data_IF_948590874247
#
_entry.id   IF_948590874247
#
_cell.length_a   1.000
_cell.length_b   1.000
_cell.length_c   1.000
_cell.angle_alpha   90.00
_cell.angle_beta   90.00
_cell.angle_gamma   90.00
#
_symmetry.space_group_name_H-M   'P 1'
#
loop_
_entity.id
_entity.type
_entity.pdbx_description
1 polymer ?
#
# COMPACT_ATOMS: atom_id res chain seq x y z
N UNK A 1 26.90 5.69 -3.27
CA UNK A 1 25.58 4.81 -2.98
C UNK A 1 24.11 5.48 -4.23
N UNK A 2 23.49 4.96 -5.25
CA UNK A 2 22.72 5.37 -6.05
C UNK A 2 21.14 5.56 -5.17
N UNK A 3 20.51 6.54 -4.89
CA UNK A 3 19.27 6.65 -4.17
C UNK A 3 18.30 6.65 -5.52
N UNK A 4 17.23 5.99 -5.17
CA UNK A 4 15.93 5.63 -5.77
C UNK A 4 14.85 5.91 -4.99
N UNK A 5 13.78 6.24 -5.72
CA UNK A 5 12.36 6.06 -4.77
C UNK A 5 11.45 5.02 -5.49
N UNK A 6 10.80 4.49 -4.92
CA UNK A 6 9.19 3.81 -4.89
C UNK A 6 8.03 4.02 -4.64
N UNK A 7 7.46 5.22 -4.51
CA UNK A 7 6.42 5.58 -3.77
C UNK A 7 7.00 6.25 -2.95
N UNK A 8 6.59 6.41 -1.76
CA UNK A 8 7.46 6.98 -0.52
C UNK A 8 8.39 6.17 0.10
N UNK A 9 9.05 5.33 -0.88
CA UNK A 9 10.14 4.48 -0.07
C UNK A 9 11.39 4.77 -0.61
N UNK A 10 12.61 4.81 -0.25
CA UNK A 10 13.96 4.92 -0.50
C UNK A 10 14.21 3.71 -0.80
N UNK A 11 15.09 3.68 -1.68
CA UNK A 11 16.03 2.38 -2.04
C UNK A 11 17.18 2.64 -2.57
N UNK A 12 18.60 2.19 -1.69
CA UNK A 12 19.98 2.35 -2.10
C UNK A 12 20.27 0.79 -2.74
N UNK A 13 21.26 1.68 -3.49
CA UNK A 13 22.17 0.78 -4.61
C UNK A 13 23.47 0.70 -4.62
N UNK A 14 23.96 -0.57 -4.21
CA UNK A 14 25.29 -0.43 -4.01
C UNK A 14 25.77 -0.04 -5.56
N UNK A 15 27.42 -0.47 -5.85
CA UNK A 15 27.90 -0.14 -7.13
C UNK A 15 27.74 -0.32 -8.16
N UNK A 16 27.10 -1.83 -8.00
CA UNK A 16 27.06 -2.62 -9.07
C UNK A 16 25.29 -2.62 -9.35
N UNK A 17 25.01 -2.23 -8.90
CA UNK A 17 23.55 -1.84 -9.20
C UNK A 17 22.51 -2.45 -8.61
N UNK A 18 22.94 -3.12 -7.65
CA UNK A 18 22.12 -3.97 -6.47
C UNK A 18 21.04 -3.34 -5.89
N UNK A 19 19.97 -3.40 -5.26
CA UNK A 19 19.56 -3.32 -3.90
C UNK A 19 20.18 -3.68 -2.60
N UNK A 20 20.52 -2.72 -1.97
CA UNK A 20 21.52 -2.95 -0.68
C UNK A 20 20.56 -3.00 0.06
N UNK A 21 19.66 -1.45 0.21
CA UNK A 21 18.54 -1.71 1.71
C UNK A 21 17.32 -1.00 1.16
N UNK A 22 16.58 -1.10 1.59
CA UNK A 22 15.21 -0.35 1.55
C UNK A 22 14.61 0.59 2.94
N UNK A 23 14.65 1.57 2.83
CA UNK A 23 14.05 2.57 4.02
C UNK A 23 12.67 3.34 3.37
N UNK A 24 11.69 3.05 4.98
CA UNK A 24 10.23 3.14 4.78
C UNK A 24 10.74 5.31 4.60
N UNK A 25 10.28 6.14 4.05
CA UNK A 25 10.24 7.87 3.95
C UNK A 25 8.95 8.43 4.39
N UNK A 26 7.81 7.49 4.00
CA UNK A 26 6.45 7.89 4.63
C UNK A 26 5.95 7.08 5.95
N UNK A 27 4.77 7.44 5.60
CA UNK A 27 3.72 6.46 7.30
C UNK A 27 3.89 5.29 7.18
N UNK A 28 3.47 4.66 7.86
CA UNK A 28 2.65 2.92 7.61
C UNK A 28 1.08 3.53 7.55
N UNK A 29 0.43 2.91 6.88
CA UNK A 29 -1.06 2.93 6.54
C UNK A 29 -1.89 1.72 7.46
N UNK A 30 -2.20 1.51 8.98
CA UNK A 30 -2.90 0.19 8.84
C UNK A 30 -4.46 0.27 8.35
N UNK A 31 -4.41 -0.69 7.29
CA UNK A 31 -6.20 -0.44 7.06
C UNK A 31 -7.10 -1.24 7.48
N UNK A 32 -7.16 -0.66 8.65
CA UNK A 32 -7.92 -1.12 9.34
C UNK A 32 -9.66 -1.05 9.54
N UNK A 33 -10.45 -2.54 10.14
CA UNK A 33 -11.38 -2.26 9.65
C UNK A 33 -12.26 -0.78 11.00
N UNK A 34 -11.75 -0.11 11.49
CA UNK A 34 -12.54 0.87 12.61
C UNK A 34 -12.32 1.95 11.53
N UNK A 35 -13.17 2.97 11.12
CA UNK A 35 -13.20 3.65 10.29
C UNK A 35 -12.45 5.17 11.48
N UNK A 36 -13.16 4.93 12.24
CA UNK A 36 -12.29 6.02 13.34
C UNK A 36 -10.44 6.01 13.71
N UNK A 37 -10.00 5.05 13.88
CA UNK A 37 -8.57 4.84 13.43
C UNK A 37 -7.91 4.87 11.73
N UNK A 38 -9.07 5.00 10.65
CA UNK A 38 -8.38 5.33 9.45
C UNK A 38 -8.36 7.15 9.54
N UNK A 39 -9.72 7.79 10.20
CA UNK A 39 -9.33 8.78 9.54
C UNK A 39 -8.45 9.43 10.53
N UNK A 40 -7.97 9.10 11.80
CA UNK A 40 -6.86 9.61 12.57
C UNK A 40 -5.14 9.31 12.21
N UNK A 41 -5.65 7.87 11.19
CA UNK A 41 -4.31 8.23 10.35
C UNK A 41 -3.97 8.97 9.05
N UNK A 42 -5.16 9.56 8.38
CA UNK A 42 -5.72 10.14 7.29
C UNK A 42 -5.32 12.12 7.79
N UNK A 43 -5.43 12.03 8.85
CA UNK A 43 -5.42 13.16 9.71
C UNK A 43 -3.96 13.73 9.95
N UNK A 44 -2.95 12.58 9.77
CA UNK A 44 -1.76 12.65 10.43
C UNK A 44 -0.83 11.83 11.74
N UNK A 45 -2.34 11.28 12.35
CA UNK A 45 -1.59 11.08 13.53
C UNK A 45 -1.30 9.34 13.13
N UNK A 46 -0.04 9.18 14.01
CA UNK A 46 0.54 8.00 14.47
C UNK A 46 -0.10 6.79 14.88
N UNK A 47 -0.72 5.74 14.86
CA UNK A 47 -1.32 4.74 15.97
C UNK A 47 -0.14 4.40 16.93
N UNK A 48 -0.21 4.04 18.19
CA UNK A 48 0.49 3.39 19.07
C UNK A 48 -1.00 2.92 20.26
N UNK A 49 -0.81 1.99 20.26
CA UNK A 49 -0.10 1.17 19.99
C UNK A 49 -0.87 0.67 18.27
N UNK A 50 0.24 0.09 17.29
CA UNK A 50 -0.66 0.08 15.86
C UNK A 50 -1.84 -1.29 16.30
N UNK A 51 -2.55 -1.29 15.12
CA UNK A 51 -3.85 -2.01 15.79
C UNK A 51 -3.21 -3.62 15.44
N UNK A 52 -3.76 -4.91 15.99
CA UNK A 52 -3.13 -6.06 15.60
C UNK A 52 -3.49 -6.59 13.82
N UNK A 53 -3.18 -7.72 13.52
CA UNK A 53 -3.25 -8.16 12.07
C UNK A 53 -4.73 -8.26 11.65
N UNK A 54 -5.18 -9.19 13.08
CA UNK A 54 -6.76 -9.45 13.32
C UNK A 54 -8.25 -8.29 13.01
N UNK A 55 -7.31 -6.93 12.97
CA UNK A 55 -7.76 -5.72 12.94
C UNK A 55 -8.05 -5.29 11.77
N UNK A 56 -7.42 -5.21 10.95
CA UNK A 56 -7.02 -5.43 9.25
C UNK A 56 -8.13 -5.92 8.05
N UNK A 57 -8.46 -5.02 7.21
CA UNK A 57 -9.43 -5.83 6.27
C UNK A 57 -8.70 -6.59 6.21
N UNK A 58 -9.04 -7.52 5.26
CA UNK A 58 -8.70 -9.16 4.79
C UNK A 58 -9.52 -8.98 3.18
N UNK A 59 -9.35 -10.14 2.82
CA UNK A 59 -9.98 -10.20 0.96
C UNK A 59 -9.85 -9.13 0.25
N UNK A 60 -9.26 -7.85 0.83
CA UNK A 60 -9.09 -6.87 -0.58
C UNK A 60 -9.00 -7.10 -1.70
N UNK A 61 -10.23 -6.98 -2.93
CA UNK A 61 -9.83 -7.69 -3.95
C UNK A 61 -9.21 -6.44 -4.70
N UNK A 62 -8.78 -6.39 -6.09
CA UNK A 62 -8.24 -5.84 -7.09
C UNK A 62 -9.24 -4.94 -7.31
N UNK A 63 -10.89 -4.91 -7.46
CA UNK A 63 -11.82 -3.85 -7.13
C UNK A 63 -12.30 -3.34 -6.06
N UNK A 64 -11.57 -4.24 -5.20
CA UNK A 64 -11.68 -3.46 -3.48
C UNK A 64 -10.07 -1.76 -3.83
N UNK A 65 -8.91 -2.32 -4.17
CA UNK A 65 -8.10 -1.65 -4.24
C UNK A 65 -8.03 -0.69 -5.26
N UNK A 66 -8.71 -0.54 -6.79
CA UNK A 66 -9.30 0.08 -7.65
C UNK A 66 -10.51 -0.96 -8.09
N UNK A 67 -11.74 0.38 -8.62
CA UNK A 67 -12.67 0.12 -9.15
C UNK A 67 -12.35 -0.37 -10.47
N UNK A 68 -13.10 -1.67 -11.04
CA UNK A 68 -12.99 -1.90 -12.65
C UNK A 68 -13.39 -0.48 -13.13
N UNK A 69 -14.76 -0.43 -12.86
CA UNK A 69 -15.64 0.80 -13.71
C UNK A 69 -15.66 1.96 -12.88
N UNK A 70 -15.59 2.75 -13.01
CA UNK A 70 -14.79 4.18 -13.89
C UNK A 70 -13.71 3.99 -13.53
N UNK A 71 -12.76 3.26 -12.46
CA UNK A 71 -11.37 4.02 -12.12
C UNK A 71 -10.40 3.43 -12.70
N UNK A 72 -10.17 1.69 -12.91
CA UNK A 72 -9.22 1.54 -14.02
C UNK A 72 -8.99 1.85 -15.31
N UNK A 73 -9.20 2.56 -15.97
CA UNK A 73 -9.13 2.87 -17.52
C UNK A 73 -8.35 4.90 -17.58
N UNK A 74 -7.93 4.92 -15.97
CA UNK A 74 -6.81 6.11 -16.19
C UNK A 74 -4.97 5.54 -15.81
N UNK A 75 -4.60 6.60 -16.43
CA UNK A 75 -3.27 5.98 -16.89
C UNK A 75 -1.84 7.00 -16.89
N UNK A 76 -2.48 8.07 -15.53
CA UNK A 76 -2.13 9.25 -15.16
C UNK A 76 -2.16 9.44 -13.30
N UNK A 77 -1.73 10.56 -13.05
CA UNK A 77 -1.77 10.85 -11.72
C UNK A 77 -2.85 10.50 -10.88
N UNK A 78 -4.13 10.80 -11.56
CA UNK A 78 -5.73 10.70 -10.69
C UNK A 78 -5.57 9.02 -10.44
N UNK A 79 -4.95 7.81 -10.74
CA UNK A 79 -4.96 6.83 -10.15
C UNK A 79 -4.60 7.03 -8.63
N UNK A 80 -3.69 7.63 -8.19
CA UNK A 80 -3.61 7.57 -6.81
C UNK A 80 -4.51 8.44 -5.81
N UNK A 81 -5.30 9.20 -6.37
CA UNK A 81 -6.26 9.74 -5.63
C UNK A 81 -7.55 8.70 -6.12
N UNK A 82 -7.25 7.49 -6.21
CA UNK A 82 -8.81 6.43 -6.28
C UNK A 82 -8.18 5.29 -5.41
N UNK A 83 -7.68 5.22 -4.80
CA UNK A 83 -7.10 3.94 -4.19
C UNK A 83 -7.93 3.58 -3.31
N UNK A 84 -8.37 2.89 -3.25
CA UNK A 84 -9.45 2.22 -2.24
C UNK A 84 -10.65 2.99 -1.63
N UNK A 85 -11.24 4.03 -2.45
CA UNK A 85 -12.37 4.35 -2.29
C UNK A 85 -13.70 4.16 -2.20
N UNK A 86 -13.33 2.56 -3.25
CA UNK A 86 -14.55 1.55 -3.10
C UNK A 86 -14.84 0.67 -1.50
N UNK A 87 -13.46 0.93 -1.01
CA UNK A 87 -13.29 -0.50 0.19
C UNK A 87 -14.60 -0.38 1.03
N UNK A 88 -15.08 -1.42 1.58
CA UNK A 88 -16.85 -1.39 2.41
C UNK A 88 -17.58 -1.13 1.85
N UNK A 89 -17.36 -1.14 0.67
CA UNK A 89 -19.05 -0.13 -0.07
C UNK A 89 -18.73 1.10 -0.37
N UNK A 90 -17.73 1.95 -0.21
CA UNK A 90 -17.10 3.09 0.27
C UNK A 90 -17.47 3.78 1.00
N UNK A 91 -16.94 5.12 0.73
CA UNK A 91 -17.10 6.65 2.06
C UNK A 91 -16.34 6.16 3.19
N UNK A 92 -15.61 5.42 3.30
CA UNK A 92 -14.67 4.69 4.08
C UNK A 92 -13.08 5.92 3.83
N UNK A 93 -12.59 5.65 2.62
CA UNK A 93 -11.60 6.44 2.00
C UNK A 93 -12.25 7.44 1.40
N UNK A 94 -11.84 8.25 0.88
CA UNK A 94 -12.15 9.74 0.35
C UNK A 94 -10.59 9.77 -0.95
N UNK A 95 -11.74 10.36 -1.59
CA UNK A 95 -10.53 10.36 -3.04
C UNK A 95 -9.43 11.35 -2.60
N UNK A 96 -7.77 10.84 -2.38
CA UNK A 96 -7.29 11.30 -2.29
C UNK A 96 -6.52 11.00 -0.57
N UNK A 97 -7.50 10.81 0.12
CA UNK A 97 -7.21 10.59 1.61
C UNK A 97 -5.86 9.67 1.92
N UNK A 98 -5.74 8.78 0.87
CA UNK A 98 -4.11 8.08 1.45
C UNK A 98 -2.82 8.54 0.52
N UNK A 99 -3.04 9.74 -0.92
CA UNK A 99 -1.98 10.09 -1.38
C UNK A 99 -0.80 11.29 -0.73
N UNK A 100 -2.43 11.88 0.20
CA UNK A 100 -1.88 13.61 0.50
C UNK A 100 -1.95 12.96 2.11
N UNK A 101 -2.05 11.39 2.97
CA UNK A 101 -1.75 11.15 4.35
C UNK A 101 -0.01 11.39 4.41
N UNK A 102 0.71 10.87 3.04
CA UNK A 102 2.24 10.36 2.82
C UNK A 102 2.59 9.58 3.37
N UNK A 103 1.84 8.43 2.78
CA UNK A 103 2.00 6.96 3.18
C UNK A 103 3.13 6.69 2.35
N UNK A 104 3.99 5.75 2.72
CA UNK A 104 4.53 4.79 1.48
C UNK A 104 4.65 3.04 2.08
N UNK A 105 3.78 2.86 3.27
CA UNK A 105 3.76 1.02 3.42
C UNK A 105 2.07 1.15 4.08
N UNK A 106 1.70 0.20 3.15
CA UNK A 106 0.51 -0.31 3.73
C UNK A 106 0.40 -1.62 4.43
N UNK A 107 -0.71 -1.54 5.37
CA UNK A 107 -0.59 -3.19 6.30
C UNK A 107 -2.31 -3.63 6.07
N UNK A 108 -2.31 -4.59 5.69
CA UNK A 108 -3.59 -5.27 5.32
C UNK A 108 -3.50 -6.34 6.07
N UNK A 109 -5.34 -7.12 5.84
CA UNK A 109 -5.71 -8.98 6.76
C UNK A 109 -5.03 -9.50 5.59
N UNK A 110 -4.91 -10.94 5.74
CA UNK A 110 -4.86 -11.71 4.72
C UNK A 110 -5.65 -11.58 3.35
N UNK A 111 -5.41 -12.03 2.68
CA UNK A 111 -6.08 -12.25 0.96
C UNK A 111 -6.10 -11.22 0.08
N UNK A 112 -5.19 -10.42 0.54
CA UNK A 112 -4.72 -9.28 -0.30
C UNK A 112 -4.79 -9.21 -2.27
N UNK A 113 -5.03 -8.75 -2.87
CA UNK A 113 -5.26 -8.47 -4.18
C UNK A 113 -5.90 -9.62 -5.25
N UNK A 114 -7.06 -10.27 -4.08
CA UNK A 114 -7.84 -11.86 -4.56
C UNK A 114 -8.71 -10.58 -5.87
N UNK A 115 -9.01 -12.03 -6.60
CA UNK A 115 -9.60 -11.55 -8.03
C UNK A 115 -9.15 -11.61 -8.82
N UNK A 116 -9.49 -10.67 -9.94
CA UNK A 116 -9.36 -10.95 -11.34
C UNK A 116 -7.61 -10.18 -11.59
N UNK A 117 -6.84 -10.61 -12.55
CA UNK A 117 -5.55 -9.83 -12.85
C UNK A 117 -5.81 -8.16 -13.45
N UNK A 118 -5.17 -7.12 -12.22
CA UNK A 118 -5.63 -5.84 -13.02
C UNK A 118 -4.19 -5.31 -12.45
N UNK A 119 -3.24 -4.97 -13.20
CA UNK A 119 -1.81 -4.15 -13.28
C UNK A 119 -2.03 -2.98 -12.51
N UNK A 120 -3.95 -2.05 -12.73
CA UNK A 120 -3.78 -1.45 -12.35
C UNK A 120 -4.01 -0.89 -11.37
N UNK A 121 -4.14 -2.03 -10.49
CA UNK A 121 -4.15 -1.71 -9.06
C UNK A 121 -2.86 -1.87 -8.16
N UNK A 122 -1.93 -2.32 -8.90
CA UNK A 122 -0.45 -1.85 -8.44
C UNK A 122 -0.60 -0.66 -8.66
N UNK A 123 -0.25 0.05 -9.47
CA UNK A 123 -0.24 1.53 -10.08
C UNK A 123 -0.92 2.39 -9.40
N UNK A 124 -1.94 2.03 -9.27
CA UNK A 124 -2.93 3.06 -7.92
C UNK A 124 -2.14 3.13 -6.74
N UNK A 125 -1.50 2.13 -5.77
CA UNK A 125 -1.02 2.39 -4.91
C UNK A 125 0.57 3.35 -4.98
N UNK A 126 1.26 2.63 -6.14
CA UNK A 126 2.60 3.92 -6.68
C UNK A 126 2.41 4.99 -6.56
N UNK A 127 1.12 5.21 -7.09
CA UNK A 127 0.66 6.79 -7.54
C UNK A 127 -0.07 7.30 -6.26
N UNK A 128 -0.06 6.64 -5.31
CA UNK A 128 -0.66 6.95 -4.09
C UNK A 128 0.83 6.90 -3.35
N UNK A 129 1.83 6.90 -3.80
CA UNK A 129 2.78 6.79 -2.97
C UNK A 129 3.41 5.52 -1.89
N UNK A 130 2.08 4.58 -2.12
CA UNK A 130 2.78 3.35 -1.75
C UNK A 130 3.63 2.38 -2.03
N UNK A 131 5.18 2.19 -1.52
CA UNK A 131 6.20 1.43 -2.07
C UNK A 131 6.01 -0.02 -1.43
N UNK A 132 5.34 -0.08 -0.36
CA UNK A 132 5.73 -1.44 0.58
C UNK A 132 4.34 -1.59 0.88
N UNK A 133 3.76 -3.45 0.16
CA UNK A 133 2.39 -3.73 0.89
C UNK A 133 2.81 -4.77 1.97
N UNK A 134 2.31 -4.64 2.87
CA UNK A 134 2.10 -6.09 3.71
C UNK A 134 1.02 -6.20 3.81
N UNK A 135 0.89 -7.84 4.09
CA UNK A 135 -0.50 -9.09 3.93
C UNK A 135 0.25 -10.60 4.35
N UNK A 136 -0.48 -11.08 4.92
CA UNK A 136 -0.08 -12.17 5.45
C UNK A 136 -0.35 -13.17 4.08
N UNK A 137 -1.17 -13.24 3.48
CA UNK A 137 -0.87 -13.76 2.19
C UNK A 137 -1.77 -12.52 1.46
N UNK A 138 -1.44 -12.86 0.19
CA UNK A 138 -1.49 -11.92 -0.95
C UNK A 138 -1.78 -13.05 -2.53
N UNK A 139 -2.64 -12.69 -3.24
CA UNK A 139 -3.37 -13.15 -4.43
C UNK A 139 -1.50 -13.63 -5.65
N UNK A 140 -1.41 -14.49 -5.42
CA UNK A 140 -0.03 -14.50 -6.68
C UNK A 140 -0.21 -13.53 -7.93
N UNK A 141 -0.94 -13.87 -8.75
CA UNK A 141 -0.84 -12.59 -10.30
C UNK A 141 -0.68 -10.86 -9.27
N UNK A 142 -1.32 -10.30 -8.20
CA UNK A 142 -1.30 -8.98 -8.05
C UNK A 142 -0.02 -9.36 -7.02
N UNK A 143 0.57 -10.00 -6.20
CA UNK A 143 1.76 -9.79 -5.80
C UNK A 143 2.82 -9.73 -6.95
N UNK A 144 2.69 -10.42 -7.98
CA UNK A 144 3.62 -10.34 -9.54
C UNK A 144 3.79 -8.88 -10.06
N UNK A 145 2.64 -8.59 -9.81
CA UNK A 145 1.84 -7.08 -10.71
C UNK A 145 3.07 -5.92 -9.22
N UNK A 146 2.90 -5.58 -8.26
CA UNK A 146 3.30 -5.25 -7.52
C UNK A 146 5.03 -5.27 -7.48
N UNK A 147 5.27 -6.50 -7.62
CA UNK A 147 7.25 -6.82 -8.46
C UNK A 147 7.43 -5.91 -9.25
N UNK A 148 6.62 -6.30 -10.58
CA UNK A 148 6.94 -5.98 -11.99
C UNK A 148 6.84 -4.21 -11.49
N UNK A 149 6.31 -3.62 -10.80
CA UNK A 149 6.09 -2.48 -10.23
C UNK A 149 7.27 -1.72 -9.51
N UNK A 150 8.29 -2.44 -9.30
CA UNK A 150 9.39 -2.06 -8.52
C UNK A 150 8.68 -1.96 -7.21
N UNK A 151 7.58 -2.64 -6.63
CA UNK A 151 7.07 -2.48 -4.91
C UNK A 151 7.78 -3.58 -4.39
N UNK A 152 7.57 -3.42 -3.04
CA UNK A 152 7.64 -4.40 -1.70
C UNK A 152 6.84 -5.54 -1.41
N UNK A 153 6.77 -6.55 -1.85
CA UNK A 153 5.12 -7.17 -1.35
C UNK A 153 6.19 -8.05 -0.16
N UNK A 154 5.50 -7.52 1.20
CA UNK A 154 6.03 -8.24 2.47
C UNK A 154 5.00 -9.36 2.94
N UNK A 155 5.33 -10.54 3.16
CA UNK A 155 4.32 -11.32 4.28
C UNK A 155 4.88 -11.84 5.50
N UNK A 156 6.40 -11.23 5.85
CA UNK A 156 6.86 -11.80 7.01
C UNK A 156 6.31 -10.01 8.26
N UNK A 157 5.45 -10.99 9.13
CA UNK A 157 5.65 -9.67 9.99
C UNK A 157 6.43 -9.39 10.73
N UNK A 158 7.45 -9.75 11.13
CA UNK A 158 8.89 -9.27 12.09
C UNK A 158 9.43 -8.03 10.81
N UNK A 159 9.45 -8.16 9.31
CA UNK A 159 10.35 -7.81 9.01
C UNK A 159 9.32 -6.28 8.37
N UNK A 160 7.83 -6.50 8.33
CA UNK A 160 6.77 -5.64 8.12
C UNK A 160 6.94 -4.28 9.17
N UNK A 161 7.29 -5.31 10.65
CA UNK A 161 7.30 -4.04 12.26
C UNK A 161 8.35 -3.23 11.76
N UNK A 162 9.61 -3.80 11.19
CA UNK A 162 10.56 -2.90 11.34
C UNK A 162 11.13 -2.01 9.91
N UNK A 163 10.41 -2.52 8.84
CA UNK A 163 9.91 -1.22 8.03
C UNK A 163 9.22 -0.18 8.55
N UNK A 164 8.17 -0.58 8.81
CA UNK A 164 7.30 0.24 9.47
C UNK A 164 8.34 1.46 10.72
N UNK A 165 9.11 0.50 11.91
CA UNK A 165 9.53 1.46 12.58
C UNK A 165 10.97 2.07 11.71
N UNK A 166 11.17 1.92 10.78
CA UNK A 166 12.43 2.27 9.71
C UNK A 166 13.46 1.87 10.49
N UNK A 167 13.70 0.52 10.80
CA UNK A 167 14.78 -0.02 11.45
C UNK A 167 15.19 -1.34 10.19
#
# INVERSE_FOLDING_TARGET
>A
MDLRKVGNVDVFFDAGGFVQSVQLAGRALYLTTNPALLRKQFGGEILDPPPAVTELYSHVSTDAIIKANPDCYYYDDRLGTLLLRSLGGGGLIEPGDIRNGGFGMLFAGEGWGEGSSREVAALALLYAGIGIVYAPSMAPIHRQNLINNGMFPVADFSIARRLAARE
#
